data_IF_361868586046
#
_entry.id   IF_361868586046
#
_cell.length_a   1.000
_cell.length_b   1.000
_cell.length_c   1.000
_cell.angle_alpha   90.00
_cell.angle_beta   90.00
_cell.angle_gamma   90.00
#
_symmetry.space_group_name_H-M   'P 1'
#
loop_
_entity.id
_entity.type
_entity.pdbx_description
1 polymer ?
#
# COMPACT_ATOMS: atom_id res chain seq x y z
N UNK A 1 -10.62 -5.17 -1.99
CA UNK A 1 -10.89 -4.78 -0.19
C UNK A 1 -9.80 -3.86 -0.04
N UNK A 2 -9.94 -2.34 -0.16
CA UNK A 2 -8.96 -1.66 1.21
C UNK A 2 -8.18 -2.19 2.21
N UNK A 3 -6.92 -1.65 2.09
CA UNK A 3 -5.68 -2.33 3.12
C UNK A 3 -6.44 -1.61 4.35
N UNK A 4 -6.81 -0.28 4.12
CA UNK A 4 -6.98 0.20 5.50
C UNK A 4 -8.77 0.34 5.42
N UNK A 5 -8.77 0.38 7.26
CA UNK A 5 -10.24 0.30 8.16
C UNK A 5 -10.79 2.25 7.50
N UNK A 6 -9.89 3.02 8.38
CA UNK A 6 -10.02 4.19 8.13
C UNK A 6 -9.41 4.72 6.95
N UNK A 7 -10.36 5.32 6.19
CA UNK A 7 -9.59 5.99 5.02
C UNK A 7 -8.53 6.74 5.34
N UNK A 8 -7.22 6.49 4.93
CA UNK A 8 -5.70 7.00 4.45
C UNK A 8 -4.72 6.57 5.67
N UNK A 9 -5.66 5.65 6.68
CA UNK A 9 -4.34 4.84 7.87
C UNK A 9 -4.50 3.36 7.73
N UNK A 10 -2.91 3.34 6.61
CA UNK A 10 -3.10 2.15 6.38
C UNK A 10 -2.14 1.81 7.47
N UNK A 11 -2.10 0.87 7.91
CA UNK A 11 -1.23 0.56 9.47
C UNK A 11 -0.08 -0.73 9.11
N UNK A 12 0.94 -0.19 10.04
CA UNK A 12 2.48 -1.49 9.57
C UNK A 12 2.44 -2.54 10.68
N UNK A 13 3.01 -3.12 10.58
CA UNK A 13 3.84 -4.69 11.63
C UNK A 13 5.11 -3.73 12.07
N UNK A 14 5.22 -3.11 12.92
CA UNK A 14 6.67 -2.85 13.67
C UNK A 14 7.30 -1.70 12.35
N UNK A 15 6.37 -0.84 12.20
CA UNK A 15 7.13 -0.20 10.78
C UNK A 15 8.31 -0.81 9.92
N UNK A 16 8.03 -2.10 9.68
CA UNK A 16 8.97 -2.59 8.54
C UNK A 16 8.30 -3.32 7.18
N UNK A 17 6.46 -3.68 7.88
CA UNK A 17 5.87 -4.06 6.21
C UNK A 17 4.24 -2.97 6.69
N UNK A 18 3.50 -3.30 5.51
CA UNK A 18 2.39 -2.94 5.00
C UNK A 18 1.57 -3.80 6.41
N UNK A 19 0.41 -3.57 6.76
CA UNK A 19 -0.51 -4.83 7.63
C UNK A 19 -1.73 -4.36 7.14
N UNK A 20 -2.67 -5.58 6.16
CA UNK A 20 -3.92 -5.18 6.00
C UNK A 20 -4.70 -5.09 7.36
N UNK A 21 -5.37 -4.08 7.59
CA UNK A 21 -6.48 -3.96 8.76
C UNK A 21 -7.53 -4.89 8.78
N UNK A 22 -7.98 -5.65 8.09
CA UNK A 22 -8.81 -6.60 8.00
C UNK A 22 -8.72 -8.21 8.20
N UNK A 23 -7.61 -8.52 7.84
CA UNK A 23 -7.16 -10.50 7.33
C UNK A 23 -5.61 -10.38 7.89
N UNK A 24 -4.49 -9.06 8.70
CA UNK A 24 -3.70 -9.13 9.04
C UNK A 24 -2.38 -9.79 7.75
N UNK A 25 -2.79 -9.84 6.55
CA UNK A 25 -1.94 -9.87 5.55
C UNK A 25 -0.76 -9.11 5.20
N UNK A 26 0.63 -9.38 5.54
CA UNK A 26 1.72 -8.73 4.94
C UNK A 26 2.24 -8.36 3.95
N UNK A 27 2.57 -7.19 3.45
CA UNK A 27 2.62 -6.53 2.59
C UNK A 27 4.42 -5.45 2.30
N UNK A 28 4.99 -6.06 1.30
CA UNK A 28 6.57 -5.10 1.80
C UNK A 28 5.83 -4.17 0.73
N UNK A 29 6.92 -2.97 1.64
CA UNK A 29 6.98 -1.19 1.12
C UNK A 29 7.84 -0.94 -0.63
N UNK A 30 9.06 -2.04 -0.50
CA UNK A 30 9.22 -2.09 -1.99
C UNK A 30 9.30 -2.35 -3.10
N UNK A 31 7.85 -3.63 -3.38
CA UNK A 31 6.96 -3.79 -3.87
C UNK A 31 6.28 -4.05 -4.00
N UNK A 32 4.97 -4.26 -2.82
CA UNK A 32 4.05 -4.47 -2.39
C UNK A 32 3.57 -5.80 -2.55
N UNK A 33 4.61 -6.57 -2.51
CA UNK A 33 4.24 -8.15 -2.35
C UNK A 33 3.96 -8.62 -0.91
N UNK A 34 2.66 -9.61 -1.27
CA UNK A 34 2.01 -10.07 0.02
C UNK A 34 3.58 -11.23 0.24
N UNK A 35 3.60 -11.35 1.79
CA UNK A 35 4.72 -12.11 2.45
C UNK A 35 4.16 -12.92 3.13
N UNK A 36 2.81 -12.60 3.84
CA UNK A 36 2.22 -13.31 4.86
C UNK A 36 0.76 -13.12 4.79
N UNK A 37 -0.13 -13.93 4.79
CA UNK A 37 -1.67 -14.13 4.82
C UNK A 37 -2.33 -14.98 3.66
N UNK A 38 -3.44 -14.88 3.73
CA UNK A 38 -4.37 -15.40 2.63
C UNK A 38 -3.87 -15.02 1.05
N UNK A 39 -3.02 -14.00 1.36
CA UNK A 39 -3.25 -13.46 -0.13
C UNK A 39 -1.82 -13.62 -0.78
N UNK A 40 -0.90 -14.75 0.13
CA UNK A 40 0.39 -14.86 -0.44
C UNK A 40 0.74 -15.29 -1.93
N UNK A 41 1.28 -14.24 -2.40
CA UNK A 41 2.01 -14.32 -4.00
C UNK A 41 1.20 -13.32 -4.57
N UNK A 42 0.37 -12.32 -4.19
CA UNK A 42 -0.17 -11.56 -4.82
C UNK A 42 0.31 -10.34 -4.26
N UNK A 43 0.01 -8.70 -4.92
CA UNK A 43 0.87 -7.76 -5.19
C UNK A 43 -0.32 -6.69 -4.89
N UNK A 44 0.02 -5.67 -4.41
CA UNK A 44 -0.59 -3.89 -3.97
C UNK A 44 -0.40 -3.23 -5.95
N UNK A 45 -1.58 -2.82 -6.18
CA UNK A 45 -1.01 -1.91 -7.30
C UNK A 45 -0.38 -0.88 -6.52
N UNK A 46 0.54 -0.39 -7.33
CA UNK A 46 1.57 0.90 -7.03
C UNK A 46 0.89 1.72 -8.14
N UNK A 47 0.88 3.19 -6.87
CA UNK A 47 0.21 4.24 -7.62
C UNK A 47 1.66 5.29 -7.84
N UNK A 48 1.72 5.38 -9.03
CA UNK A 48 2.67 6.24 -9.67
C UNK A 48 2.54 8.41 -9.17
N UNK A 49 3.74 8.54 -8.34
CA UNK A 49 3.77 9.65 -7.71
C UNK A 49 5.18 10.37 -8.12
N UNK A 50 4.91 11.70 -8.24
CA UNK A 50 5.72 12.52 -8.39
C UNK A 50 6.29 13.95 -7.49
N UNK A 51 7.24 15.21 -7.96
CA UNK A 51 7.17 16.24 -7.11
C UNK A 51 6.60 17.06 -8.54
N UNK A 52 5.79 18.05 -8.41
CA UNK A 52 5.49 18.97 -9.05
C UNK A 52 6.58 19.98 -9.57
N UNK A 53 6.67 21.17 -9.80
CA UNK A 53 7.13 22.53 -9.71
C UNK A 53 7.36 23.54 -8.94
N UNK A 54 6.07 23.28 -7.60
CA UNK A 54 5.68 23.52 -6.08
C UNK A 54 6.03 22.35 -5.44
N UNK A 55 6.79 21.20 -5.21
CA UNK A 55 7.53 20.27 -4.55
C UNK A 55 6.06 19.96 -3.76
N UNK A 56 4.91 20.08 -4.44
CA UNK A 56 3.77 18.94 -3.94
C UNK A 56 4.10 17.59 -4.84
N UNK A 57 3.76 16.62 -3.19
CA UNK A 57 3.73 15.15 -3.99
C UNK A 57 2.07 14.85 -5.18
N UNK A 58 2.55 14.64 -6.44
CA UNK A 58 1.51 14.62 -7.41
C UNK A 58 1.35 12.64 -7.78
N UNK A 59 -0.10 12.15 -7.57
CA UNK A 59 -0.31 11.17 -7.76
C UNK A 59 -1.25 10.70 -8.87
N UNK A 60 -0.42 9.73 -10.34
CA UNK A 60 -1.45 9.62 -10.67
C UNK A 60 -2.58 8.55 -9.98
N UNK A 61 -3.66 8.67 -9.90
CA UNK A 61 -4.35 7.55 -10.02
C UNK A 61 -4.82 7.31 -11.18
N UNK A 62 -4.12 6.42 -12.08
CA UNK A 62 -4.36 5.86 -12.99
C UNK A 62 -5.22 4.44 -13.05
N UNK A 63 -6.61 5.20 -13.47
CA UNK A 63 -7.73 3.68 -13.50
C UNK A 63 -7.35 3.22 -14.99
N UNK A 64 -7.75 1.83 -15.15
CA UNK A 64 -7.61 0.81 -16.66
C UNK A 64 -7.94 1.93 -17.60
#
# INVERSE_FOLDING_TARGET
>A
MPLDYEPGHVPTYRAQVIMCAHHSALFRFEDGRCIEGLCAGAKLDAIAVWLDAQSNVVAHCGGA
#
